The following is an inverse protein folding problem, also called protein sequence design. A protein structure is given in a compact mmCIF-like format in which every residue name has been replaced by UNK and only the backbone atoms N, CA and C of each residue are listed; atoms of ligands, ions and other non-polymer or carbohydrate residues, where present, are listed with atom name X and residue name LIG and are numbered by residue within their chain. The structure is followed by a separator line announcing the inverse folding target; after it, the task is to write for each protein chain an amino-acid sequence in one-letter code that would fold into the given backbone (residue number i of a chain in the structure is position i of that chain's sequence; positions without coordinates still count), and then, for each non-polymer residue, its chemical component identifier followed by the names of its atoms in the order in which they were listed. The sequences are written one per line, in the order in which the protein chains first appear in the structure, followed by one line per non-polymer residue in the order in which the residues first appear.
data_IF_488296042308
#
_entry.id   IF_488296042308
#
_cell.length_a   1.000
_cell.length_b   1.000
_cell.length_c   1.000
_cell.angle_alpha   90.00
_cell.angle_beta   90.00
_cell.angle_gamma   90.00
#
_symmetry.space_group_name_H-M   'P 1'
#
loop_
_entity.id
_entity.type
_entity.pdbx_description
1 polymer ?
#
# COMPACT_ATOMS: atom_id res chain seq x y z
N UNK A 1 -21.67 -6.30 -3.98
CA UNK A 1 -21.26 -5.03 -3.17
C UNK A 1 -19.90 -5.45 -2.70
N UNK A 2 -18.95 -4.71 -3.47
CA UNK A 2 -17.90 -4.54 -3.04
C UNK A 2 -17.34 -4.26 -1.18
N UNK A 3 -16.77 -5.06 -0.60
CA UNK A 3 -16.24 -4.49 0.61
C UNK A 3 -15.74 -3.51 0.55
N UNK A 4 -15.85 -2.58 1.21
CA UNK A 4 -15.88 -0.76 0.96
C UNK A 4 -14.50 -1.06 2.01
N UNK A 5 -13.88 -2.15 2.14
CA UNK A 5 -13.18 -2.21 3.49
C UNK A 5 -11.97 -2.74 3.11
N UNK A 6 -11.81 -3.17 2.18
CA UNK A 6 -9.91 -4.03 1.34
C UNK A 6 -9.24 -2.93 0.98
N UNK A 7 -8.23 -3.25 1.77
CA UNK A 7 -6.86 -2.70 1.68
C UNK A 7 -6.02 -3.47 0.35
N UNK A 8 -6.62 -3.67 -1.14
CA UNK A 8 -5.95 -4.25 -2.21
C UNK A 8 -4.99 -3.61 -2.79
N UNK A 9 -4.58 -2.22 -2.54
CA UNK A 9 -3.63 -1.47 -3.30
C UNK A 9 -2.50 -1.88 -2.34
N UNK A 10 -2.29 -2.23 -0.68
CA UNK A 10 -1.23 -2.79 -0.49
C UNK A 10 -0.44 -3.93 -0.87
N UNK A 11 -1.40 -4.69 -1.60
CA UNK A 11 -0.54 -5.98 -2.56
C UNK A 11 0.61 -5.61 -3.49
N UNK A 12 0.45 -4.40 -4.19
CA UNK A 12 1.36 -3.49 -5.00
C UNK A 12 2.89 -3.18 -3.93
N UNK A 13 2.60 -3.03 -2.75
CA UNK A 13 4.08 -2.61 -2.01
C UNK A 13 5.12 -3.89 -1.70
N UNK A 14 6.01 -3.64 -1.68
CA UNK A 14 7.65 -4.66 -1.97
C UNK A 14 7.04 -6.19 -0.69
N UNK A 15 6.21 -5.95 0.74
CA UNK A 15 5.84 -6.75 0.67
C UNK A 15 4.58 -7.40 0.36
N UNK A 16 3.45 -7.26 -0.08
CA UNK A 16 2.38 -7.76 -0.67
C UNK A 16 2.85 -8.75 -1.90
N UNK A 17 3.66 -7.83 -2.79
CA UNK A 17 4.27 -8.51 -4.10
C UNK A 17 5.20 -9.66 -2.97
N UNK A 18 6.26 -9.58 -2.81
CA UNK A 18 6.92 -10.66 -1.94
C UNK A 18 5.83 -11.88 -1.53
N UNK A 19 5.02 -11.76 -1.01
CA UNK A 19 4.20 -12.39 -0.61
C UNK A 19 3.21 -13.31 -2.11
N UNK A 20 2.27 -12.18 -3.02
CA UNK A 20 2.15 -12.95 -4.05
C UNK A 20 3.24 -14.01 -4.62
N UNK A 21 4.55 -13.89 -4.77
CA UNK A 21 5.66 -14.15 -5.21
C UNK A 21 5.80 -15.43 -4.78
N UNK A 22 6.13 -16.05 -3.38
CA UNK A 22 5.63 -16.68 -2.66
C UNK A 22 4.75 -18.05 -2.42
N UNK A 23 3.62 -17.47 -2.54
CA UNK A 23 2.00 -17.93 -2.67
C UNK A 23 2.26 -18.66 -4.19
N UNK A 24 2.71 -18.02 -4.91
CA UNK A 24 2.88 -18.46 -6.41
C UNK A 24 3.72 -19.21 -6.60
N UNK A 25 5.14 -19.44 -6.31
CA UNK A 25 5.99 -20.50 -5.88
C UNK A 25 5.56 -21.62 -5.73
N UNK A 26 4.49 -21.72 -4.00
CA UNK A 26 4.30 -22.73 -3.72
C UNK A 26 3.05 -23.88 -4.63
N UNK A 27 2.31 -22.53 -5.56
CA UNK A 27 1.52 -23.46 -6.37
C UNK A 27 1.74 -24.05 -7.37
N UNK A 28 3.27 -23.39 -7.93
CA UNK A 28 4.12 -24.20 -9.27
C UNK A 28 4.57 -25.34 -8.42
N UNK A 29 4.88 -25.24 -7.19
CA UNK A 29 5.73 -26.42 -6.49
C UNK A 29 4.23 -27.97 -6.28
N UNK A 30 3.04 -27.39 -6.44
CA UNK A 30 1.99 -28.51 -6.12
C UNK A 30 1.74 -28.35 -4.62
N UNK A 31 2.40 -27.77 -3.74
CA UNK A 31 2.12 -27.72 -2.44
C UNK A 31 1.30 -26.93 -1.59
N UNK A 32 0.81 -25.74 -2.53
CA UNK A 32 -0.31 -25.18 -2.42
C UNK A 32 -1.69 -24.64 -4.00
N UNK A 33 -2.82 -24.94 -3.38
CA UNK A 33 -4.21 -24.95 -4.34
C UNK A 33 -4.42 -22.94 -4.33
N UNK A 34 -4.76 -22.85 -5.58
CA UNK A 34 -4.79 -21.62 -5.92
C UNK A 34 -5.90 -21.04 -5.01
N UNK A 35 -7.16 -21.65 -4.84
CA UNK A 35 -8.19 -21.41 -3.93
C UNK A 35 -7.70 -21.09 -2.39
N UNK A 36 -6.49 -21.68 -1.80
CA UNK A 36 -6.30 -21.69 -0.44
C UNK A 36 -5.25 -20.13 -0.47
N UNK A 37 -4.41 -20.19 -1.50
CA UNK A 37 -3.48 -19.08 -1.41
C UNK A 37 -4.34 -17.54 -1.54
N UNK A 38 -5.06 -17.52 -2.27
CA UNK A 38 -6.37 -16.39 -2.71
C UNK A 38 -7.22 -16.25 -1.23
N UNK A 39 -7.23 -17.22 -0.21
CA UNK A 39 -7.44 -16.88 1.04
C UNK A 39 -6.66 -16.20 2.00
N UNK A 40 -5.26 -16.64 1.81
CA UNK A 40 -3.93 -15.94 2.56
C UNK A 40 -4.09 -14.43 2.12
N UNK A 41 -4.24 -13.91 0.60
CA UNK A 41 -4.38 -12.86 -0.12
C UNK A 41 -5.20 -11.75 1.21
N UNK A 42 -6.83 -12.40 0.89
CA UNK A 42 -7.43 -11.86 1.58
C UNK A 42 -7.36 -11.45 3.41
N UNK A 43 -6.67 -12.70 3.54
CA UNK A 43 -6.31 -12.34 4.80
C UNK A 43 -5.64 -11.16 5.02
N UNK A 44 -4.10 -11.02 4.46
CA UNK A 44 -2.95 -10.04 4.11
C UNK A 44 -4.06 -8.50 3.88
N UNK A 45 -4.98 -8.57 2.96
CA UNK A 45 -5.93 -7.38 2.70
C UNK A 45 -6.62 -6.74 3.81
N UNK A 46 -6.96 -7.90 4.90
CA UNK A 46 -7.80 -7.49 6.14
C UNK A 46 -6.95 -6.77 7.10
N UNK A 47 -5.37 -7.54 6.96
CA UNK A 47 -4.85 -7.01 8.25
C UNK A 47 -3.98 -6.23 8.03
N UNK A 48 -3.72 -5.66 6.86
CA UNK A 48 -2.69 -4.76 6.66
C UNK A 48 -2.53 -3.35 6.86
N UNK A 49 -3.78 -3.03 6.83
CA UNK A 49 -4.50 -1.92 7.01
C UNK A 49 -4.52 -1.46 8.96
N UNK A 50 -5.28 -2.12 9.80
CA UNK A 50 -4.79 -2.11 11.04
C UNK A 50 -3.96 -2.33 11.59
N UNK A 51 -2.78 -3.52 11.02
CA UNK A 51 -1.69 -3.26 11.68
C UNK A 51 -1.39 -2.24 11.45
N UNK A 52 -0.90 -1.21 9.85
CA UNK A 52 -0.83 0.33 9.52
C UNK A 52 -1.23 1.37 10.57
N UNK A 53 -2.20 1.08 10.99
CA UNK A 53 -2.78 2.18 12.14
C UNK A 53 -2.77 2.11 13.22
N UNK A 54 -1.82 1.30 13.54
CA UNK A 54 -1.24 0.88 15.48
C UNK A 54 -0.14 1.90 15.05
N UNK A 55 0.62 1.90 14.15
CA UNK A 55 2.20 2.81 13.93
C UNK A 55 1.96 4.26 13.92
N UNK A 56 2.45 4.65 15.39
CA UNK A 56 2.78 6.71 15.45
C UNK A 56 3.43 7.42 15.39
N UNK A 57 4.53 6.75 13.99
CA UNK A 57 5.57 7.52 13.31
C UNK A 57 4.74 8.88 12.78
N UNK A 58 5.28 9.81 12.34
CA UNK A 58 4.67 10.91 11.70
C UNK A 58 5.98 11.37 10.65
N UNK A 59 5.92 11.96 9.61
CA UNK A 59 6.76 12.38 8.74
C UNK A 59 6.59 13.70 7.85
N UNK A 60 6.98 14.41 7.57
CA UNK A 60 6.48 15.78 6.87
C UNK A 60 7.35 15.41 5.14
N UNK A 61 6.76 16.20 4.27
CA UNK A 61 7.27 16.23 2.93
C UNK A 61 6.97 17.83 2.20
N UNK A 62 8.02 17.99 1.54
CA UNK A 62 7.60 18.93 -0.09
C UNK A 62 7.95 18.72 -0.52
N UNK A 63 7.43 19.46 -1.92
CA UNK A 63 7.58 18.72 -3.47
C UNK A 63 6.56 19.45 -4.49
N UNK A 64 7.25 19.53 -5.70
CA UNK A 64 6.55 19.91 -6.73
C UNK A 64 5.34 19.01 -7.27
N UNK A 65 4.12 19.62 -7.09
CA UNK A 65 3.16 18.64 -8.23
C UNK A 65 3.17 18.42 -9.24
N UNK A 66 3.26 17.70 -9.95
CA UNK A 66 3.48 17.50 -11.48
C UNK A 66 1.73 17.50 -11.87
N UNK A 67 1.24 16.14 -11.03
CA UNK A 67 -0.46 16.01 -12.19
C UNK A 67 -0.99 15.41 -10.25
N UNK A 68 -2.47 15.47 -10.28
CA UNK A 68 -3.28 14.14 -9.55
C UNK A 68 -4.54 14.12 -10.36
N UNK A 69 -4.99 13.01 -9.89
CA UNK A 69 -6.22 12.41 -10.14
C UNK A 69 -7.03 11.89 -8.60
N UNK A 70 -8.71 12.44 -8.94
CA UNK A 70 -9.08 11.67 -8.34
C UNK A 70 -10.37 10.78 -8.43
N UNK A 71 -10.37 9.52 -8.58
CA UNK A 71 -11.33 8.75 -9.42
C UNK A 71 -11.82 7.97 -7.99
N UNK A 72 -13.20 7.08 -7.81
CA UNK A 72 -13.87 6.33 -6.77
C UNK A 72 -13.05 6.57 -5.13
N UNK A 73 -12.57 7.83 -5.17
CA UNK A 73 -12.26 7.97 -3.66
C UNK A 73 -10.73 7.64 -3.70
N UNK A 74 -10.19 7.41 -4.23
CA UNK A 74 -8.67 7.06 -4.71
C UNK A 74 -7.77 8.45 -5.29
N UNK A 75 -7.58 9.17 -4.34
CA UNK A 75 -6.53 9.85 -5.07
C UNK A 75 -4.96 9.34 -5.13
N UNK A 76 -4.69 10.12 -6.40
CA UNK A 76 -3.22 9.73 -6.82
C UNK A 76 -2.61 10.92 -7.34
N UNK A 77 -1.28 11.07 -6.48
CA UNK A 77 -0.18 12.17 -7.00
C UNK A 77 0.73 11.60 -7.69
N UNK A 78 1.40 12.35 -8.81
CA UNK A 78 2.75 12.78 -9.59
C UNK A 78 3.45 14.04 -8.34
N UNK A 79 4.48 13.80 -7.78
CA UNK A 79 5.42 15.01 -7.11
C UNK A 79 6.64 14.73 -7.92
N UNK A 80 7.01 15.88 -8.15
CA UNK A 80 8.78 15.85 -8.50
C UNK A 80 9.47 16.75 -7.07
N UNK A 81 10.57 16.51 -7.27
CA UNK A 81 12.04 17.42 -6.36
C UNK A 81 11.61 16.78 -4.90
N UNK A 82 11.10 15.86 -4.55
CA UNK A 82 10.51 14.98 -3.07
C UNK A 82 11.45 15.22 -2.21
N UNK A 83 11.06 15.97 -1.34
CA UNK A 83 12.30 15.45 0.00
C UNK A 83 11.56 15.46 1.06
N UNK A 84 11.24 14.10 1.71
CA UNK A 84 10.58 13.35 2.99
C UNK A 84 11.88 14.16 4.03
N UNK A 85 10.92 14.39 5.29
CA UNK A 85 11.99 14.60 6.91
C UNK A 85 11.06 13.93 7.40
N UNK A 86 11.85 12.64 8.32
CA UNK A 86 11.69 11.93 8.85
C UNK A 86 11.97 12.02 9.96
N UNK A 87 11.45 10.99 11.13
CA UNK A 87 12.02 10.95 13.06
C UNK A 87 13.44 11.10 12.71
N UNK A 88 13.64 11.69 13.85
CA UNK A 88 15.30 11.64 13.83
C UNK A 88 16.41 12.50 12.57
N UNK A 89 16.25 13.61 12.28
CA UNK A 89 16.36 14.54 11.08
C UNK A 89 16.91 13.90 9.88
N UNK A 90 16.32 12.28 9.40
CA UNK A 90 16.58 11.99 8.92
C UNK A 90 16.18 12.42 7.23
N UNK A 91 16.59 13.15 6.39
CA UNK A 91 16.06 12.87 4.74
C UNK A 91 16.28 12.19 3.87
N UNK A 92 15.49 12.23 3.01
CA UNK A 92 15.22 11.22 2.05
C UNK A 92 14.77 11.82 0.87
N UNK A 93 15.73 11.74 -0.33
CA UNK A 93 15.43 12.92 -1.56
C UNK A 93 14.96 11.90 -2.54
N UNK A 94 13.71 11.91 -3.55
CA UNK A 94 13.47 11.56 -4.81
C UNK A 94 13.34 12.40 -6.15
N UNK A 95 13.67 11.79 -6.90
CA UNK A 95 13.19 13.27 -8.01
C UNK A 95 11.71 12.37 -8.57
N UNK A 96 11.30 11.60 -8.45
CA UNK A 96 9.77 11.11 -8.79
C UNK A 96 9.02 10.45 -7.32
N UNK A 97 8.52 10.96 -7.10
CA UNK A 97 7.28 9.90 -6.32
C UNK A 97 5.55 9.57 -6.83
N UNK A 98 4.97 8.63 -6.61
CA UNK A 98 3.79 8.07 -6.65
C UNK A 98 2.95 7.96 -5.12
N UNK A 99 2.25 9.06 -5.15
CA UNK A 99 1.15 9.14 -4.01
C UNK A 99 -0.07 8.45 -4.13
N UNK A 100 -0.77 7.32 -3.70
CA UNK A 100 -1.87 6.70 -3.90
C UNK A 100 -2.62 6.53 -2.26
N UNK A 101 -3.35 7.15 -2.16
CA UNK A 101 -4.43 7.52 -1.26
C UNK A 101 -5.57 7.27 -1.42
N UNK A 102 -5.85 6.37 -0.38
CA UNK A 102 -7.55 5.40 -0.29
C UNK A 102 -8.16 6.19 0.47
N UNK A 103 -9.44 6.74 0.59
CA UNK A 103 -10.34 6.99 2.11
C UNK A 103 -10.24 5.77 2.75
N UNK A 104 -10.18 6.37 4.03
CA UNK A 104 -10.71 5.49 5.04
C UNK A 104 -12.10 5.82 4.96
N UNK A 105 -12.68 4.28 5.31
CA UNK A 105 -13.88 3.95 5.51
C UNK A 105 -14.17 4.98 6.88
N UNK A 106 -15.39 5.37 7.27
CA UNK A 106 -16.03 5.81 8.36
C UNK A 106 -16.41 4.68 9.32
N UNK A 107 -15.96 4.42 10.39
CA UNK A 107 -16.05 3.31 11.21
C UNK A 107 -15.07 2.29 12.08
N UNK A 108 -13.69 2.45 11.35
CA UNK A 108 -12.91 1.53 11.62
C UNK A 108 -12.22 1.60 12.61
#
# INVERSE_FOLDING_TARGET
MADNNTFFHYRNTTIGQTLTDALDDMIQAGTLQAPIANRVLTHFDRHIGTELAKLSTRGSFRAHLSTYRNCDDVWTFILRDVNFRLMGNEQVQADRVKIIACKRPEGS
#
